data_IF_826107481132
#
_entry.id   IF_826107481132
#
_cell.length_a   1.000
_cell.length_b   1.000
_cell.length_c   1.000
_cell.angle_alpha   90.00
_cell.angle_beta   90.00
_cell.angle_gamma   90.00
#
_symmetry.space_group_name_H-M   'P 1'
#
loop_
_entity.id
_entity.type
_entity.pdbx_description
1 polymer ?
#
# COMPACT_ATOMS: atom_id res chain seq x y z
N UNK A 1 10.98 -15.16 5.27
CA UNK A 1 10.45 -15.65 6.31
C UNK A 1 9.00 -15.22 6.18
N UNK A 2 8.34 -14.04 5.48
CA UNK A 2 6.67 -13.98 5.42
C UNK A 2 6.58 -13.01 5.80
N UNK A 3 7.57 -12.31 6.02
CA UNK A 3 7.54 -10.86 7.33
C UNK A 3 6.69 -9.75 6.48
N UNK A 4 5.65 -8.98 7.21
CA UNK A 4 4.77 -7.80 6.25
C UNK A 4 6.29 -6.55 6.48
N UNK A 5 6.43 -6.44 5.19
CA UNK A 5 6.76 -5.20 4.90
C UNK A 5 5.82 -4.18 5.28
N UNK A 6 4.35 -4.14 4.76
CA UNK A 6 4.08 -3.07 4.81
C UNK A 6 2.12 -3.07 4.25
N UNK A 7 1.50 -2.25 5.23
CA UNK A 7 0.25 -3.11 4.67
C UNK A 7 -0.99 -1.65 4.12
N UNK A 8 -1.34 -1.81 3.34
CA UNK A 8 -2.36 -0.42 2.39
C UNK A 8 -3.87 -0.74 2.92
N UNK A 9 -4.46 0.25 3.34
CA UNK A 9 -6.25 -0.17 3.75
C UNK A 9 -6.52 0.43 2.79
N UNK A 10 -7.92 -0.24 2.25
CA UNK A 10 -9.40 0.33 1.09
C UNK A 10 -9.75 1.50 1.85
N UNK A 11 -9.98 2.46 1.13
CA UNK A 11 -11.00 3.57 1.48
C UNK A 11 -12.13 3.06 0.55
N UNK A 12 -13.35 3.01 0.88
CA UNK A 12 -14.72 2.67 0.34
C UNK A 12 -15.15 3.84 -0.03
N UNK A 13 -15.82 3.88 -1.17
CA UNK A 13 -16.99 5.51 -0.60
C UNK A 13 -18.32 5.12 -0.51
N UNK A 14 -18.87 6.17 0.00
CA UNK A 14 -20.64 6.55 0.38
C UNK A 14 -21.61 7.34 -0.31
N UNK A 15 -20.83 7.63 -1.85
CA UNK A 15 -21.92 8.68 -2.33
C UNK A 15 -22.44 7.97 -3.53
N UNK A 16 -22.95 8.87 -4.27
CA UNK A 16 -23.61 8.38 -5.65
C UNK A 16 -22.52 9.20 -6.93
N UNK A 17 -21.71 10.08 -6.48
CA UNK A 17 -20.56 10.45 -7.33
C UNK A 17 -19.48 9.90 -8.43
N UNK A 18 -18.73 9.97 -9.20
CA UNK A 18 -17.82 9.05 -10.09
C UNK A 18 -16.98 9.57 -9.53
N UNK A 19 -16.16 8.21 -8.75
CA UNK A 19 -15.21 8.27 -8.02
C UNK A 19 -15.55 8.63 -6.31
N UNK A 20 -16.92 8.53 -6.20
CA UNK A 20 -17.08 8.41 -4.70
C UNK A 20 -18.09 7.43 -4.23
N UNK A 21 -18.48 6.02 -5.20
CA UNK A 21 -19.39 5.44 -5.06
C UNK A 21 -19.62 4.34 -3.95
N UNK A 22 -20.84 4.75 -3.70
CA UNK A 22 -21.04 3.53 -2.41
C UNK A 22 -20.88 2.17 -2.50
N UNK A 23 -20.15 1.71 -1.50
CA UNK A 23 -19.63 -0.19 -1.71
C UNK A 23 -18.28 -0.06 -2.26
N UNK A 24 -18.07 1.44 -3.06
CA UNK A 24 -16.91 0.68 -3.89
C UNK A 24 -15.42 1.25 -3.58
N UNK A 25 -14.43 0.46 -3.60
CA UNK A 25 -13.20 0.83 -3.51
C UNK A 25 -12.88 1.97 -4.38
N UNK A 26 -12.40 3.56 -3.71
CA UNK A 26 -12.38 4.60 -3.85
C UNK A 26 -10.90 5.50 -3.99
N UNK A 27 -10.32 4.88 -2.89
CA UNK A 27 -8.74 4.89 -2.79
C UNK A 27 -8.52 4.02 -2.06
N UNK A 28 -7.27 4.00 -1.92
CA UNK A 28 -6.03 3.46 -0.85
C UNK A 28 -5.14 3.75 0.05
N UNK A 29 -4.73 3.74 1.31
CA UNK A 29 -3.76 4.28 2.01
C UNK A 29 -2.24 4.03 1.51
N UNK A 30 -1.73 4.87 1.36
CA UNK A 30 -0.15 4.79 0.97
C UNK A 30 0.78 3.91 2.00
N UNK A 31 1.34 3.32 2.06
CA UNK A 31 2.57 2.62 2.77
C UNK A 31 3.34 2.76 2.37
N UNK A 32 4.59 2.98 3.88
CA UNK A 32 5.85 3.49 3.25
C UNK A 32 6.54 3.27 4.67
N UNK A 33 7.53 1.77 4.22
CA UNK A 33 8.16 1.49 5.93
C UNK A 33 8.92 2.26 6.30
N UNK A 34 9.10 2.54 7.59
CA UNK A 34 10.57 3.58 7.83
C UNK A 34 12.12 3.29 7.17
N UNK A 35 12.48 4.60 7.19
CA UNK A 35 13.46 4.27 5.75
C UNK A 35 14.64 3.41 6.58
N UNK A 36 15.29 2.38 5.86
CA UNK A 36 15.93 1.72 6.36
C UNK A 36 15.52 0.24 7.64
N UNK A 37 14.42 0.42 7.76
CA UNK A 37 13.81 -0.60 8.53
C UNK A 37 13.47 -1.77 7.76
N UNK A 38 13.17 -1.38 6.51
CA UNK A 38 13.68 -2.87 5.22
C UNK A 38 14.42 -2.40 4.22
N UNK A 39 15.15 -4.20 4.05
CA UNK A 39 16.28 -4.10 3.42
C UNK A 39 15.72 -5.34 2.50
N UNK A 40 15.84 -5.21 1.11
CA UNK A 40 15.21 -6.01 -0.05
C UNK A 40 16.88 -6.56 -0.34
N UNK A 41 16.90 -7.49 -0.83
CA UNK A 41 18.02 -8.02 -1.30
C UNK A 41 17.92 -8.30 -2.55
N UNK A 42 19.27 -8.35 -3.54
CA UNK A 42 18.38 -8.93 -4.97
C UNK A 42 18.41 -10.31 -4.88
N UNK A 43 17.65 -10.58 -6.03
CA UNK A 43 16.46 -11.61 -5.89
C UNK A 43 16.01 -12.25 -5.01
N UNK A 44 16.02 -11.42 -4.10
CA UNK A 44 14.58 -11.77 -3.09
C UNK A 44 13.15 -11.62 -3.66
N UNK A 45 12.19 -12.61 -3.12
CA UNK A 45 10.90 -12.46 -3.22
C UNK A 45 10.22 -11.74 -2.87
N UNK A 46 9.28 -10.88 -3.34
CA UNK A 46 8.58 -10.15 -2.76
C UNK A 46 7.19 -10.93 -3.48
N UNK A 47 6.08 -10.91 -1.58
CA UNK A 47 4.49 -11.33 -1.88
C UNK A 47 3.61 -10.20 -1.59
N UNK A 48 2.77 -9.80 -2.85
CA UNK A 48 1.79 -8.93 -2.75
C UNK A 48 0.70 -9.93 -2.49
N UNK A 49 0.00 -9.34 -1.20
CA UNK A 49 -1.39 -10.61 -0.83
C UNK A 49 -2.32 -9.21 -1.57
N UNK A 50 -3.24 -9.36 -1.61
CA UNK A 50 -5.04 -8.62 -1.74
C UNK A 50 -5.60 -9.28 -0.60
N UNK A 51 -5.80 -9.36 0.48
CA UNK A 51 -6.37 -9.99 1.60
C UNK A 51 -8.25 -9.34 1.55
N UNK A 52 -9.11 -9.98 0.85
CA UNK A 52 -10.12 -9.69 1.14
C UNK A 52 -11.68 -10.48 1.90
N UNK A 53 -11.98 -9.92 2.26
CA UNK A 53 -13.16 -10.69 3.47
C UNK A 53 -14.04 -11.41 2.34
N UNK A 54 -14.35 -12.93 2.37
CA UNK A 54 -15.06 -13.79 2.28
C UNK A 54 -16.26 -13.52 2.51
N UNK A 55 -16.83 -12.87 3.98
CA UNK A 55 -18.23 -12.35 4.50
C UNK A 55 -18.72 -11.95 3.33
N UNK A 56 -18.24 -10.90 2.17
CA UNK A 56 -19.10 -10.10 1.41
C UNK A 56 -18.97 -10.33 -0.33
N UNK A 57 -19.93 -10.61 -0.86
CA UNK A 57 -19.90 -10.66 -2.44
C UNK A 57 -19.28 -9.65 -2.82
N UNK A 58 -18.41 -10.35 -3.67
CA UNK A 58 -17.87 -9.50 -4.57
C UNK A 58 -17.69 -9.85 -6.21
N UNK A 59 -18.50 -8.94 -6.69
CA UNK A 59 -19.10 -9.14 -8.55
C UNK A 59 -17.43 -9.06 -8.88
N UNK A 60 -16.40 -8.47 -8.80
CA UNK A 60 -15.09 -8.84 -9.11
C UNK A 60 -14.42 -8.01 -8.17
N UNK A 61 -12.89 -8.17 -7.97
CA UNK A 61 -12.01 -7.81 -7.35
C UNK A 61 -10.98 -7.00 -8.19
N UNK A 62 -10.76 -5.59 -8.37
CA UNK A 62 -9.19 -4.96 -8.80
C UNK A 62 -7.97 -5.09 -7.71
N UNK A 63 -7.27 -5.59 -8.46
CA UNK A 63 -5.84 -5.06 -7.32
C UNK A 63 -4.97 -4.00 -8.19
N UNK A 64 -4.66 -2.55 -7.81
CA UNK A 64 -4.09 -1.80 -8.11
C UNK A 64 -2.65 -1.63 -7.48
N UNK A 65 -1.55 -2.12 -7.39
CA UNK A 65 -0.38 -1.34 -6.68
C UNK A 65 0.89 -0.68 -7.20
N UNK A 66 1.61 -0.51 -6.62
CA UNK A 66 2.92 0.08 -7.13
C UNK A 66 3.56 0.06 -6.27
N UNK A 67 5.37 -0.62 -6.95
CA UNK A 67 6.27 -1.07 -5.92
C UNK A 67 7.73 -0.15 -6.04
N UNK A 68 7.84 1.03 -5.29
CA UNK A 68 9.33 1.59 -4.97
C UNK A 68 10.11 1.21 -4.22
N UNK A 69 11.09 0.80 -5.30
CA UNK A 69 12.69 0.82 -4.37
C UNK A 69 13.42 1.90 -4.69
N UNK A 70 14.33 1.91 -3.55
CA UNK A 70 15.29 2.81 -3.43
C UNK A 70 16.84 2.22 -3.56
N UNK A 71 17.80 2.39 -4.00
CA UNK A 71 19.40 1.53 -4.14
C UNK A 71 19.82 2.16 -2.92
N UNK A 72 19.93 3.49 -2.71
CA UNK A 72 20.68 4.35 -1.33
C UNK A 72 19.33 5.04 -0.68
N UNK A 73 19.69 4.75 0.50
CA UNK A 73 18.65 5.49 1.28
C UNK A 73 18.99 6.42 1.45
N UNK A 74 17.89 7.73 1.64
CA UNK A 74 18.31 9.62 1.84
C UNK A 74 19.64 9.52 2.40
N UNK A 75 20.85 10.41 2.63
CA UNK A 75 21.47 10.36 3.62
C UNK A 75 21.16 11.38 4.51
N UNK A 76 21.18 10.79 5.93
CA UNK A 76 20.56 11.34 7.00
C UNK A 76 20.34 13.11 7.37
N UNK A 77 19.86 14.03 6.02
CA UNK A 77 19.97 15.47 6.55
C UNK A 77 19.58 15.66 7.79
N UNK A 78 20.00 16.26 8.67
CA UNK A 78 19.70 16.37 10.27
C UNK A 78 18.74 17.15 10.23
N UNK A 79 17.70 17.40 9.32
CA UNK A 79 16.71 18.83 9.04
C UNK A 79 16.02 18.63 8.37
N UNK A 80 15.14 17.99 8.24
CA UNK A 80 13.39 18.17 7.73
C UNK A 80 12.88 19.31 8.53
N UNK A 81 12.35 20.56 8.51
CA UNK A 81 11.55 20.65 9.06
C UNK A 81 10.17 20.65 8.76
N UNK A 82 8.82 20.90 9.47
CA UNK A 82 7.75 20.22 9.26
C UNK A 82 7.27 21.42 8.94
N UNK A 83 6.15 21.27 8.01
CA UNK A 83 5.36 22.10 6.98
C UNK A 83 3.90 21.38 7.28
#
# INVERSE_FOLDING_TARGET
>A
DGRLICASIPVYGDGKEAGNEAGYIVGMSTCYPQPGSIKISDGETLVLESNYSSTRIHTGVMGLFYILVVDQLPATSSSMPIH
#
